data_IF_881384868743
#
_entry.id   IF_881384868743
#
_cell.length_a   1.000
_cell.length_b   1.000
_cell.length_c   1.000
_cell.angle_alpha   90.00
_cell.angle_beta   90.00
_cell.angle_gamma   90.00
#
_symmetry.space_group_name_H-M   'P 1'
#
loop_
_entity.id
_entity.type
_entity.pdbx_description
1 polymer ?
#
# COMPACT_ATOMS: atom_id res chain seq x y z
N UNK A 1 -14.22 -6.70 -16.24
CA UNK A 1 -15.10 -5.95 -15.71
C UNK A 1 -15.32 -6.04 -14.82
N UNK A 2 -16.20 -7.17 -13.95
CA UNK A 2 -16.56 -7.37 -12.76
C UNK A 2 -15.43 -7.29 -11.58
N UNK A 3 -14.69 -8.04 -12.02
CA UNK A 3 -12.98 -8.11 -11.05
C UNK A 3 -12.40 -6.39 -10.45
N UNK A 4 -12.36 -5.54 -12.31
CA UNK A 4 -12.04 -4.03 -12.38
C UNK A 4 -12.74 -3.71 -11.22
N UNK A 5 -13.93 -4.15 -11.04
CA UNK A 5 -15.18 -2.94 -10.59
C UNK A 5 -14.79 -3.53 -8.62
N UNK A 6 -14.53 -4.18 -8.27
CA UNK A 6 -14.29 -4.95 -7.19
C UNK A 6 -12.90 -4.23 -6.79
N UNK A 7 -11.63 -3.94 -7.33
CA UNK A 7 -10.55 -3.61 -7.42
C UNK A 7 -11.17 -1.84 -6.74
N UNK A 8 -11.26 -1.49 -7.83
CA UNK A 8 -12.03 0.27 -7.33
C UNK A 8 -12.64 0.17 -6.50
N UNK A 9 -14.02 -0.41 -6.02
CA UNK A 9 -14.23 -0.12 -4.74
C UNK A 9 -13.75 -0.21 -3.76
N UNK A 10 -12.88 -1.69 -3.27
CA UNK A 10 -12.18 -1.38 -2.39
C UNK A 10 -11.28 -0.82 -2.53
N UNK A 11 -10.27 -0.34 -3.67
CA UNK A 11 -9.35 0.58 -3.15
C UNK A 11 -9.85 2.18 -2.69
N UNK A 12 -10.96 2.60 -2.89
CA UNK A 12 -11.37 3.70 -2.53
C UNK A 12 -11.98 3.44 -1.14
N UNK A 13 -12.84 2.32 -1.03
CA UNK A 13 -13.12 2.11 0.73
C UNK A 13 -11.96 1.96 1.23
N UNK A 14 -10.70 1.24 1.13
CA UNK A 14 -10.00 1.47 2.12
C UNK A 14 -9.27 2.92 2.11
N UNK A 15 -9.21 4.11 1.21
CA UNK A 15 -9.00 5.59 1.20
C UNK A 15 -9.98 6.21 2.34
N UNK A 16 -10.82 5.52 2.97
CA UNK A 16 -12.19 6.42 3.67
C UNK A 16 -11.39 5.68 5.87
N UNK A 17 -9.93 6.18 5.46
CA UNK A 17 -9.27 6.35 6.98
C UNK A 17 -8.70 7.46 7.50
N UNK A 18 -7.98 7.99 8.48
CA UNK A 18 -7.29 9.25 9.06
C UNK A 18 -6.16 9.12 8.51
N UNK A 19 -5.30 7.56 8.10
CA UNK A 19 -4.26 7.97 7.62
C UNK A 19 -4.12 7.98 6.20
N UNK A 20 -5.10 7.88 5.28
CA UNK A 20 -5.18 8.31 4.06
C UNK A 20 -4.95 9.89 3.90
N UNK A 21 -6.10 10.30 4.40
CA UNK A 21 -6.82 11.86 4.48
C UNK A 21 -5.88 12.82 5.21
N UNK A 22 -5.17 12.34 6.61
CA UNK A 22 -4.15 13.30 7.11
C UNK A 22 -2.42 13.12 7.07
N UNK A 23 -2.26 12.08 6.05
CA UNK A 23 -0.86 11.88 5.62
C UNK A 23 -1.01 11.48 4.19
N UNK A 24 -1.30 10.66 3.69
CA UNK A 24 -1.25 10.74 2.04
C UNK A 24 -1.74 11.52 1.24
N UNK A 25 -3.45 11.95 1.72
CA UNK A 25 -3.81 13.43 0.52
C UNK A 25 -2.73 14.59 0.93
N UNK A 26 -2.44 14.75 1.95
CA UNK A 26 -1.26 16.63 1.77
C UNK A 26 0.22 16.09 0.90
N UNK A 27 0.57 15.07 1.64
CA UNK A 27 1.67 14.81 0.69
C UNK A 27 1.52 14.84 -0.66
N UNK A 28 0.48 14.27 -1.16
CA UNK A 28 0.20 13.97 -2.69
C UNK A 28 -0.03 15.42 -3.47
N UNK A 29 -0.99 16.21 -2.69
CA UNK A 29 -0.73 17.91 -2.96
C UNK A 29 0.31 18.68 -2.59
N UNK A 30 1.21 18.36 -1.64
CA UNK A 30 1.79 19.00 -1.52
C UNK A 30 3.07 18.71 -3.08
N UNK A 31 3.04 17.69 -2.86
CA UNK A 31 4.37 17.31 -4.24
C UNK A 31 3.70 17.51 -5.64
N UNK A 32 2.42 17.68 -6.04
CA UNK A 32 1.85 18.34 -7.09
C UNK A 32 2.00 19.68 -7.19
N UNK A 33 1.43 20.16 -6.20
CA UNK A 33 1.62 21.77 -6.60
C UNK A 33 2.83 22.57 -5.83
N UNK A 34 3.96 21.95 -5.18
CA UNK A 34 4.58 22.37 -4.65
C UNK A 34 4.44 23.46 -3.34
N UNK A 35 3.72 22.79 -2.73
CA UNK A 35 3.57 24.16 -1.53
C UNK A 35 4.05 23.86 -0.46
N UNK A 36 4.04 24.98 0.06
CA UNK A 36 5.12 25.06 1.52
C UNK A 36 4.65 24.43 2.55
N UNK A 37 5.20 24.23 3.87
CA UNK A 37 4.38 23.45 4.55
C UNK A 37 3.40 24.68 5.90
N UNK A 38 2.40 24.42 5.87
CA UNK A 38 0.84 25.43 6.59
C UNK A 38 0.39 26.15 5.17
N UNK A 39 0.52 25.76 4.17
CA UNK A 39 -0.81 25.96 3.22
C UNK A 39 -2.06 25.61 3.47
N UNK A 40 -2.56 26.74 2.78
CA UNK A 40 -4.24 26.51 3.48
C UNK A 40 -5.15 25.12 3.00
N UNK A 41 -4.97 25.11 1.62
CA UNK A 41 -5.00 23.79 0.78
C UNK A 41 -4.46 22.81 1.34
N UNK A 42 -3.30 22.56 2.18
CA UNK A 42 -3.13 20.90 2.96
C UNK A 42 -3.72 20.80 4.04
N UNK A 43 -4.93 22.04 4.93
CA UNK A 43 -5.84 22.11 5.64
C UNK A 43 -7.23 21.63 5.36
N UNK A 44 -7.37 21.68 4.51
CA UNK A 44 -8.76 21.27 3.48
C UNK A 44 -8.56 19.46 3.22
N UNK A 45 -9.07 19.31 4.44
CA UNK A 45 -9.06 17.44 4.79
C UNK A 45 -10.62 16.33 3.96
N UNK A 46 -11.45 17.04 3.53
CA UNK A 46 -12.45 17.29 2.77
C UNK A 46 -12.45 16.56 1.54
N UNK A 47 -11.76 17.30 0.82
CA UNK A 47 -11.28 16.69 -0.85
C UNK A 47 -10.67 15.22 -0.62
N UNK A 48 -9.90 15.10 1.04
CA UNK A 48 -9.40 13.52 0.75
C UNK A 48 -10.01 12.91 1.03
N UNK A 49 -11.62 13.13 1.35
CA UNK A 49 -12.85 12.07 1.53
C UNK A 49 -13.34 12.09 -0.40
N UNK A 50 -13.27 13.01 -0.50
CA UNK A 50 -13.68 13.66 -1.83
C UNK A 50 -13.02 12.53 -3.21
N UNK A 51 -11.37 12.01 -2.76
CA UNK A 51 -10.62 11.57 -3.43
C UNK A 51 -11.16 10.18 -3.50
N UNK A 52 -11.10 9.52 -2.44
CA UNK A 52 -11.21 8.29 -2.08
C UNK A 52 -12.75 7.76 -2.65
N UNK A 53 -14.04 8.90 -2.27
CA UNK A 53 -15.67 8.55 -3.11
C UNK A 53 -15.70 8.30 -4.25
N UNK A 54 -14.63 9.22 -5.21
CA UNK A 54 -14.19 9.48 -6.64
C UNK A 54 -14.13 7.95 -7.11
N UNK A 55 -13.26 7.76 -6.30
CA UNK A 55 -12.62 6.29 -6.97
C UNK A 55 -13.59 5.18 -6.80
N UNK A 56 -14.61 4.89 -5.49
CA UNK A 56 -15.59 3.87 -5.51
C UNK A 56 -16.85 4.23 -6.41
N UNK A 57 -16.90 5.45 -6.89
CA UNK A 57 -17.72 6.04 -7.39
C UNK A 57 -17.45 6.02 -9.21
N UNK A 58 -16.04 5.56 -9.57
CA UNK A 58 -15.95 5.03 -10.84
C UNK A 58 -16.24 3.44 -10.89
N UNK A 59 -15.75 2.50 -9.58
CA UNK A 59 -16.03 1.46 -9.62
C UNK A 59 -17.57 1.21 -9.46
N UNK A 60 -18.79 1.94 -9.41
CA UNK A 60 -20.02 2.35 -9.37
C UNK A 60 -20.53 2.04 -10.72
N UNK A 61 -20.19 3.04 -11.27
CA UNK A 61 -20.07 3.73 -12.83
C UNK A 61 -19.82 2.99 -13.75
N UNK A 62 -19.02 1.72 -13.34
CA UNK A 62 -18.49 1.11 -14.46
C UNK A 62 -19.71 -0.03 -15.00
N UNK A 63 -20.51 -0.34 -13.53
CA UNK A 63 -21.56 -1.47 -13.50
C UNK A 63 -22.25 -1.17 -14.87
N UNK A 64 -23.04 0.35 -15.12
CA UNK A 64 -24.11 0.53 -15.84
C UNK A 64 -23.48 0.88 -17.13
N UNK A 65 -24.30 0.68 -18.43
CA UNK A 65 -23.67 1.05 -19.78
C UNK A 65 -24.00 2.71 -19.89
N UNK A 66 -24.95 3.07 -19.32
CA UNK A 66 -24.90 4.57 -19.65
C UNK A 66 -23.83 5.43 -18.72
N UNK A 67 -23.11 4.82 -17.84
CA UNK A 67 -22.42 5.46 -16.94
C UNK A 67 -21.18 5.17 -17.39
N UNK A 68 -20.74 3.73 -17.97
CA UNK A 68 -19.30 3.24 -17.89
C UNK A 68 -18.13 4.45 -18.84
N UNK A 69 -18.58 4.71 -19.53
CA UNK A 69 -17.65 5.44 -20.39
C UNK A 69 -17.75 6.76 -19.86
N UNK A 70 -17.83 7.47 -18.63
CA UNK A 70 -17.46 8.37 -18.05
C UNK A 70 -16.77 7.68 -17.05
N UNK A 71 -17.29 7.03 -16.35
CA UNK A 71 -16.06 5.80 -15.45
C UNK A 71 -15.11 5.66 -15.91
N UNK A 72 -14.70 5.34 -17.27
CA UNK A 72 -13.72 5.04 -18.18
C UNK A 72 -13.03 6.29 -18.14
N UNK A 73 -13.56 7.32 -18.86
CA UNK A 73 -12.55 8.83 -18.77
C UNK A 73 -12.04 8.86 -17.30
N UNK A 74 -13.22 9.14 -16.25
CA UNK A 74 -12.97 9.44 -14.99
C UNK A 74 -11.18 8.29 -14.05
N UNK A 75 -11.42 7.28 -14.35
CA UNK A 75 -10.47 6.17 -13.92
C UNK A 75 -9.27 6.41 -15.33
N UNK A 76 -9.04 6.96 -16.36
CA UNK A 76 -7.80 7.50 -16.97
C UNK A 76 -7.19 8.58 -16.13
N UNK A 77 -8.08 9.65 -16.03
CA UNK A 77 -8.03 10.69 -15.14
C UNK A 77 -6.90 10.87 -14.04
N UNK A 78 -7.56 9.85 -12.94
CA UNK A 78 -7.21 9.33 -11.69
C UNK A 78 -5.87 8.97 -11.88
N UNK A 79 -5.71 7.61 -12.97
CA UNK A 79 -4.20 7.38 -13.17
C UNK A 79 -3.58 8.18 -13.68
N UNK A 80 -3.89 9.12 -14.48
CA UNK A 80 -2.70 10.14 -15.13
C UNK A 80 -2.58 10.86 -14.40
N UNK A 81 -3.23 11.34 -13.17
CA UNK A 81 -3.03 12.14 -12.50
C UNK A 81 -2.19 11.32 -11.17
N UNK A 82 -1.75 10.12 -10.85
CA UNK A 82 -1.28 9.22 -10.15
C UNK A 82 -0.04 8.96 -10.67
N UNK A 83 0.31 9.17 -11.79
CA UNK A 83 1.50 8.74 -12.95
C UNK A 83 2.35 10.91 -12.72
N UNK A 84 1.86 11.52 -12.64
CA UNK A 84 2.17 13.06 -12.64
C UNK A 84 2.54 12.85 -10.69
N UNK A 85 2.06 12.40 -10.19
CA UNK A 85 2.20 12.65 -8.56
C UNK A 85 3.94 11.51 -8.46
N UNK A 86 3.43 10.76 -8.81
CA UNK A 86 5.11 10.07 -9.06
C UNK A 86 6.41 10.83 -9.91
N UNK A 87 5.95 11.20 -11.01
CA UNK A 87 7.16 11.98 -11.77
C UNK A 87 7.79 12.84 -10.91
N UNK A 88 6.33 13.61 -10.00
CA UNK A 88 7.17 14.96 -9.52
C UNK A 88 7.31 15.15 -7.94
N UNK A 89 7.29 13.96 -7.42
CA UNK A 89 7.39 13.67 -5.86
C UNK A 89 7.12 12.86 -5.22
N UNK A 90 7.26 11.56 -5.90
CA UNK A 90 6.84 10.03 -5.04
C UNK A 90 8.24 9.32 -6.00
N UNK A 91 9.27 8.75 -5.11
CA UNK A 91 10.02 8.14 -5.16
C UNK A 91 10.11 6.71 -5.70
N UNK A 92 8.73 6.38 -5.47
CA UNK A 92 8.40 4.87 -5.50
C UNK A 92 7.71 4.88 -7.37
N UNK A 93 8.51 4.87 -8.09
CA UNK A 93 8.68 4.44 -9.61
C UNK A 93 7.70 3.10 -9.32
N UNK A 94 7.47 1.97 -9.16
CA UNK A 94 6.82 1.13 -9.22
C UNK A 94 5.61 1.53 -9.76
N UNK A 95 5.19 2.14 -9.27
CA UNK A 95 3.38 2.86 -9.50
C UNK A 95 3.24 2.77 -11.06
N UNK A 96 4.50 3.52 -11.65
CA UNK A 96 4.34 3.85 -12.90
C UNK A 96 3.52 2.15 -14.06
N UNK A 97 4.64 1.02 -13.96
CA UNK A 97 3.91 0.27 -14.67
C UNK A 97 2.47 -0.05 -14.66
N UNK A 98 2.27 -0.62 -13.30
CA UNK A 98 0.90 -0.59 -12.73
C UNK A 98 -0.13 0.33 -13.39
N UNK A 99 -0.37 1.54 -12.93
CA UNK A 99 -0.97 2.22 -13.32
C UNK A 99 -0.91 2.63 -15.22
N UNK A 100 -0.34 2.68 -15.51
CA UNK A 100 -0.54 2.43 -17.06
C UNK A 100 -1.19 1.01 -17.78
N UNK A 101 -0.49 -0.15 -16.99
CA UNK A 101 -1.50 -1.40 -17.54
C UNK A 101 -2.90 -0.97 -16.92
N UNK A 102 -3.41 -0.53 -15.69
CA UNK A 102 -4.84 0.06 -14.99
C UNK A 102 -5.41 0.76 -16.26
N UNK A 103 -4.53 1.53 -16.88
CA UNK A 103 -5.36 2.81 -17.92
C UNK A 103 -5.83 2.14 -19.54
N UNK A 104 -4.98 0.80 -19.69
CA UNK A 104 -4.65 -0.20 -20.71
C UNK A 104 -6.19 -1.09 -20.70
N UNK A 105 -6.27 -1.82 -19.17
CA UNK A 105 -7.57 -2.48 -18.96
C UNK A 105 -8.80 -1.67 -18.99
N UNK A 106 -8.80 -0.68 -17.79
CA UNK A 106 -10.23 -0.14 -17.93
C UNK A 106 -10.89 0.10 -19.58
N UNK A 107 -9.90 0.26 -19.90
CA UNK A 107 -10.00 1.32 -21.70
C UNK A 107 -10.35 -0.06 -22.66
N UNK A 108 -9.69 -1.37 -22.27
CA UNK A 108 -10.24 -2.36 -23.34
C UNK A 108 -10.84 -2.79 -23.05
N UNK A 109 -11.18 -2.91 -21.62
CA UNK A 109 -12.17 -3.88 -21.06
C UNK A 109 -14.10 -3.21 -21.03
N UNK A 110 -13.81 -2.11 -21.00
CA UNK A 110 -15.32 -1.10 -20.48
C UNK A 110 -15.70 -0.14 -21.55
N UNK A 111 -14.76 0.36 -22.16
CA UNK A 111 -14.53 1.41 -23.47
C UNK A 111 -15.95 0.94 -24.47
N UNK A 112 -17.06 1.62 -24.23
CA UNK A 112 -17.78 1.51 -25.30
C UNK A 112 -18.31 -0.27 -25.65
N UNK A 113 -18.60 -0.71 -24.45
CA UNK A 113 -19.01 -2.36 -24.23
C UNK A 113 -20.16 -1.88 -23.99
N UNK A 114 -20.99 -2.56 -24.49
CA UNK A 114 -22.72 -2.34 -24.09
C UNK A 114 -22.98 -3.49 -23.16
N UNK A 115 -21.92 -4.47 -23.27
CA UNK A 115 -22.11 -6.15 -22.24
C UNK A 115 -22.25 -5.74 -21.14
N UNK A 116 -23.85 -6.95 -20.43
CA UNK A 116 -24.10 -6.49 -18.95
C UNK A 116 -23.24 -7.43 -18.43
N UNK A 117 -23.05 -7.65 -16.98
CA UNK A 117 -22.64 -7.86 -16.37
C UNK A 117 -22.80 -8.96 -16.45
N UNK A 118 -22.05 -10.07 -17.23
CA UNK A 118 -22.02 -11.94 -16.95
C UNK A 118 -21.14 -12.43 -16.33
N UNK A 119 -22.49 -13.11 -14.56
CA UNK A 119 -21.09 -13.70 -13.72
C UNK A 119 -20.95 -14.99 -14.52
N UNK A 120 -21.14 -15.64 -15.90
CA UNK A 120 -21.20 -17.15 -16.15
C UNK A 120 -20.74 -17.48 -17.27
N UNK A 121 -19.48 -16.47 -17.92
CA UNK A 121 -18.90 -16.03 -19.22
C UNK A 121 -19.03 -17.57 -19.70
N UNK A 122 -18.20 -18.33 -19.35
CA UNK A 122 -17.63 -19.72 -20.49
C UNK A 122 -18.74 -20.87 -20.47
N UNK A 123 -18.36 -21.77 -21.22
CA UNK A 123 -19.56 -23.20 -21.03
C UNK A 123 -18.94 -24.45 -20.11
N UNK A 124 -17.43 -23.70 -20.00
CA UNK A 124 -16.59 -24.82 -18.95
C UNK A 124 -16.53 -24.92 -17.88
N UNK A 125 -16.94 -25.67 -17.15
CA UNK A 125 -16.74 -26.13 -15.57
C UNK A 125 -15.62 -25.54 -15.17
N UNK A 126 -14.27 -25.62 -15.56
CA UNK A 126 -13.44 -25.31 -14.86
C UNK A 126 -12.92 -23.67 -15.44
N UNK A 127 -13.57 -23.12 -16.27
CA UNK A 127 -13.39 -21.43 -16.31
C UNK A 127 -14.40 -21.28 -15.43
N UNK A 128 -15.66 -21.58 -14.91
CA UNK A 128 -16.44 -21.27 -14.14
C UNK A 128 -15.96 -21.53 -12.75
N UNK A 129 -15.21 -22.31 -12.32
CA UNK A 129 -14.41 -22.45 -10.83
C UNK A 129 -13.82 -21.66 -10.78
N UNK A 130 -12.54 -21.25 -11.64
CA UNK A 130 -11.79 -20.45 -11.44
C UNK A 130 -12.40 -18.78 -11.69
N UNK A 131 -13.36 -18.79 -12.63
CA UNK A 131 -13.76 -17.07 -12.25
C UNK A 131 -14.73 -16.99 -11.29
N UNK A 132 -15.65 -17.95 -10.49
CA UNK A 132 -16.03 -18.06 -9.56
C UNK A 132 -14.59 -17.91 -8.38
N UNK A 133 -13.93 -18.21 -8.41
CA UNK A 133 -12.84 -18.49 -7.47
C UNK A 133 -12.45 -16.86 -7.04
N UNK A 134 -12.11 -16.23 -8.59
CA UNK A 134 -11.03 -14.80 -8.57
C UNK A 134 -12.44 -13.99 -8.00
N UNK A 135 -13.81 -13.79 -8.33
CA UNK A 135 -14.90 -13.18 -7.54
C UNK A 135 -14.72 -13.44 -6.19
N UNK A 136 -14.21 -14.61 -5.55
CA UNK A 136 -13.97 -14.65 -4.25
C UNK A 136 -13.17 -13.76 -4.10
N UNK A 137 -11.77 -13.80 -4.44
CA UNK A 137 -10.54 -13.32 -4.06
C UNK A 137 -11.11 -11.94 -3.83
N UNK A 138 -11.53 -11.52 -5.37
CA UNK A 138 -11.40 -9.61 -5.61
C UNK A 138 -12.28 -9.05 -4.44
N UNK A 139 -14.02 -9.95 -4.32
CA UNK A 139 -14.71 -9.30 -3.68
C UNK A 139 -15.34 -9.60 -1.90
N UNK A 140 -14.29 -11.03 -1.43
CA UNK A 140 -14.59 -11.54 -0.21
C UNK A 140 -13.51 -10.99 0.64
N UNK A 141 -12.73 -12.06 -0.24
CA UNK A 141 -11.06 -11.77 0.59
C UNK A 141 -10.79 -10.18 0.87
N UNK A 142 -11.08 -9.17 0.63
CA UNK A 142 -10.26 -8.06 1.16
C UNK A 142 -11.39 -7.35 2.51
N UNK A 143 -12.33 -7.87 2.48
CA UNK A 143 -12.91 -8.15 4.04
C UNK A 143 -12.01 -8.35 5.07
N UNK A 144 -11.67 -9.80 5.27
CA UNK A 144 -10.32 -9.94 6.08
C UNK A 144 -9.77 -9.36 6.20
N UNK A 145 -9.30 -8.04 5.77
CA UNK A 145 -8.17 -7.42 6.00
C UNK A 145 -8.36 -6.44 7.40
N UNK A 146 -9.84 -5.80 7.06
CA UNK A 146 -9.90 -5.29 7.94
C UNK A 146 -10.09 -6.34 9.22
N UNK A 147 -9.67 -7.53 9.88
CA UNK A 147 -9.33 -8.00 10.64
C UNK A 147 -7.65 -8.43 10.78
N UNK A 148 -7.32 -8.13 10.04
CA UNK A 148 -5.72 -8.19 9.42
C UNK A 148 -5.28 -9.66 9.02
N UNK A 149 -6.18 -10.35 8.76
CA UNK A 149 -6.43 -11.88 8.34
C UNK A 149 -6.41 -12.21 6.65
N UNK A 150 -5.69 -10.89 6.37
CA UNK A 150 -5.45 -10.72 4.96
C UNK A 150 -5.03 -10.09 4.43
N UNK A 151 -3.90 -10.01 3.24
CA UNK A 151 -3.14 -8.85 2.85
C UNK A 151 -2.99 -7.47 2.44
N UNK A 152 -2.64 -6.66 2.84
CA UNK A 152 -2.81 -5.23 2.75
C UNK A 152 -2.74 -5.49 0.87
N UNK A 153 -1.95 -5.57 0.19
CA UNK A 153 -2.07 -4.93 -1.07
C UNK A 153 -2.65 -5.90 -1.76
N UNK A 154 -3.66 -7.22 -1.11
CA UNK A 154 -3.96 -8.29 -2.17
C UNK A 154 -5.71 -7.65 -1.36
N UNK A 155 -5.74 -6.77 -0.85
CA UNK A 155 -6.76 -6.06 -0.34
C UNK A 155 -7.48 -4.68 -1.17
N UNK A 156 -6.19 -4.39 -1.94
CA UNK A 156 -6.28 -3.23 -2.79
C UNK A 156 -6.26 -1.69 -2.08
N UNK A 157 -5.10 -2.37 -0.90
CA UNK A 157 -4.79 -1.49 0.23
C UNK A 157 -3.64 -0.70 0.08
N UNK A 158 -3.75 0.18 -1.14
CA UNK A 158 -3.06 0.89 -1.93
C UNK A 158 -2.65 2.11 -1.32
N UNK A 159 -1.74 2.79 -1.12
CA UNK A 159 -0.97 4.22 -0.70
C UNK A 159 -2.55 4.66 0.24
N UNK A 160 -3.01 4.03 1.24
CA UNK A 160 -3.79 4.88 2.68
C UNK A 160 -2.59 4.52 3.75
N UNK A 161 -1.27 4.54 4.14
CA UNK A 161 -0.68 4.51 5.17
C UNK A 161 -0.89 3.67 6.33
N UNK A 162 -2.21 2.71 6.23
CA UNK A 162 -2.76 1.94 7.00
C UNK A 162 -1.91 -0.04 6.87
N UNK A 163 -1.08 0.95 6.07
CA UNK A 163 0.09 -0.46 5.98
C UNK A 163 1.00 -1.00 7.28
N UNK A 164 1.63 -2.21 7.43
CA UNK A 164 2.54 -1.87 8.51
C UNK A 164 3.72 -1.86 7.43
N UNK A 165 4.72 -0.92 8.57
CA UNK A 165 6.13 -0.82 8.16
C UNK A 165 6.70 -1.23 9.13
N UNK A 166 8.37 -1.65 9.24
CA UNK A 166 9.01 -2.07 9.85
C UNK A 166 10.40 -1.21 10.25
N UNK A 167 11.10 -1.10 11.47
CA UNK A 167 11.75 -0.75 11.85
C UNK A 167 12.75 -1.96 12.56
N UNK A 168 14.41 -1.68 12.28
CA UNK A 168 15.21 -2.72 13.60
C UNK A 168 15.86 -1.70 14.41
N UNK A 169 16.03 -1.79 14.86
CA UNK A 169 16.83 -1.25 16.05
C UNK A 169 17.48 -2.49 16.93
N UNK A 170 18.91 -1.69 16.97
CA UNK A 170 20.60 -2.19 16.65
C UNK A 170 20.87 -1.44 18.12
N UNK A 171 21.29 -2.30 19.24
CA UNK A 171 22.17 -2.18 20.66
C UNK A 171 23.45 -1.90 20.28
N UNK A 172 24.27 -1.14 21.08
CA UNK A 172 25.26 -1.34 20.89
C UNK A 172 26.42 -2.27 20.74
N UNK A 173 26.28 -3.77 21.37
CA UNK A 173 26.58 -4.68 20.51
C UNK A 173 26.67 -5.52 19.14
N UNK A 174 25.35 -5.45 18.40
CA UNK A 174 24.98 -5.85 17.42
C UNK A 174 25.37 -4.52 16.16
N UNK A 175 25.70 -3.51 17.08
CA UNK A 175 25.76 -2.41 15.90
C UNK A 175 27.58 -2.87 15.24
N UNK A 176 28.36 -3.49 16.21
CA UNK A 176 29.49 -3.68 15.59
C UNK A 176 29.42 -4.85 14.61
N UNK A 177 28.40 -5.72 15.22
CA UNK A 177 28.48 -7.09 14.02
C UNK A 177 27.72 -6.50 12.92
N UNK A 178 26.93 -5.57 12.33
CA UNK A 178 26.11 -5.07 11.37
C UNK A 178 27.17 -5.19 10.00
N UNK A 179 26.31 -5.52 9.04
CA UNK A 179 27.03 -5.45 7.94
C UNK A 179 27.21 -3.75 7.64
N UNK A 180 28.33 -3.65 7.11
CA UNK A 180 28.85 -1.82 6.95
C UNK A 180 27.67 -1.37 6.16
N UNK A 181 27.42 -1.81 5.11
CA UNK A 181 26.34 -1.08 3.82
C UNK A 181 25.33 -0.45 4.36
N UNK A 182 25.06 -1.23 5.50
CA UNK A 182 23.69 -1.01 6.85
C UNK A 182 23.77 0.22 6.99
N UNK A 183 24.71 0.61 7.39
CA UNK A 183 25.01 2.02 8.17
C UNK A 183 24.53 3.31 7.63
N UNK A 184 24.44 3.46 6.27
CA UNK A 184 23.33 4.53 5.37
C UNK A 184 21.97 4.79 5.54
N UNK A 185 21.61 3.46 6.06
CA UNK A 185 19.96 3.51 6.27
C UNK A 185 19.76 3.57 7.95
N UNK A 186 20.70 4.40 8.50
CA UNK A 186 20.13 4.35 9.82
C UNK A 186 19.31 5.63 9.60
N UNK A 187 18.40 5.98 10.75
CA UNK A 187 17.69 7.11 11.11
C UNK A 187 18.32 8.30 11.73
N UNK A 188 18.35 9.44 11.39
CA UNK A 188 18.96 10.75 11.83
C UNK A 188 18.57 10.70 13.37
N UNK A 189 17.16 10.60 13.74
CA UNK A 189 16.87 10.44 15.10
C UNK A 189 17.38 9.84 15.72
N UNK A 190 17.84 9.68 17.54
CA UNK A 190 18.27 8.80 18.31
C UNK A 190 16.56 8.33 18.52
N UNK A 191 16.10 7.20 18.12
CA UNK A 191 14.71 6.84 18.45
C UNK A 191 14.58 5.41 19.92
N UNK A 192 16.06 4.98 20.21
CA UNK A 192 16.53 3.55 21.10
C UNK A 192 17.38 4.54 21.36
N UNK A 193 17.74 4.66 22.91
CA UNK A 193 18.54 4.45 24.02
C UNK A 193 19.86 3.54 23.61
N UNK A 194 21.00 4.22 23.71
CA UNK A 194 22.35 3.35 23.34
C UNK A 194 22.52 2.56 21.98
N UNK A 195 21.59 2.98 21.02
CA UNK A 195 21.38 2.27 20.04
C UNK A 195 21.26 2.65 18.97
N UNK A 196 21.14 2.37 17.30
CA UNK A 196 20.70 2.68 16.36
C UNK A 196 19.71 2.27 15.85
N UNK A 197 18.62 2.56 14.75
CA UNK A 197 17.53 2.26 14.05
C UNK A 197 17.26 2.21 12.80
N UNK A 198 17.23 1.14 11.84
CA UNK A 198 17.28 0.65 10.89
C UNK A 198 16.58 0.97 10.23
N UNK A 199 16.16 1.94 8.88
CA UNK A 199 14.81 1.78 7.93
C UNK A 199 15.11 1.05 6.72
N UNK A 200 13.84 0.30 7.68
CA UNK A 200 14.14 -1.20 6.45
C UNK A 200 13.26 -0.75 5.08
N UNK A 201 12.10 0.42 4.96
CA UNK A 201 11.48 0.90 4.05
C UNK A 201 12.74 1.84 3.04
N UNK A 202 13.36 2.56 3.29
CA UNK A 202 14.38 3.31 2.94
C UNK A 202 15.43 2.00 2.19
N UNK A 203 16.15 1.17 3.43
CA UNK A 203 16.34 0.13 2.45
C UNK A 203 16.11 -0.44 1.44
N UNK A 204 15.30 -1.43 1.49
CA UNK A 204 14.43 -1.71 -0.03
C UNK A 204 14.29 -1.10 -1.01
N UNK A 205 14.03 0.79 -1.03
CA UNK A 205 14.35 1.52 -1.91
C UNK A 205 15.46 1.73 -2.45
N UNK A 206 16.30 1.58 -1.64
CA UNK A 206 17.61 2.37 -1.96
C UNK A 206 17.93 1.14 -2.94
N UNK A 207 18.03 -0.31 -2.65
CA UNK A 207 18.73 -1.80 -2.71
C UNK A 207 18.14 -2.67 -3.98
N UNK A 208 16.38 -2.46 -3.95
CA UNK A 208 15.57 -2.79 -4.43
C UNK A 208 14.40 -2.42 -5.71
N UNK A 209 14.63 -0.62 -5.56
CA UNK A 209 13.76 -0.24 -5.94
C UNK A 209 12.24 -0.20 -5.83
N UNK A 210 12.04 -0.98 -4.66
CA UNK A 210 11.14 -1.36 -4.05
C UNK A 210 10.51 -0.80 -2.95
N UNK A 211 8.91 -1.21 -2.19
CA UNK A 211 8.76 -0.84 -1.06
C UNK A 211 9.20 -2.24 -0.26
N UNK A 212 8.68 -2.74 1.13
CA UNK A 212 8.43 -3.79 1.79
C UNK A 212 7.53 -3.70 1.74
N UNK A 213 6.89 -5.49 1.13
CA UNK A 213 5.23 -6.08 1.37
C UNK A 213 5.00 -6.11 2.88
N UNK A 214 4.06 -5.49 2.69
CA UNK A 214 3.50 -4.92 4.16
C UNK A 214 2.69 -6.20 5.16
N UNK A 215 3.75 -7.30 5.12
CA UNK A 215 2.81 -8.56 6.04
C UNK A 215 4.22 -9.21 7.01
N UNK A 216 3.11 -9.62 8.12
CA UNK A 216 3.93 -10.15 9.72
C UNK A 216 5.22 -11.10 8.77
N UNK A 217 4.58 -12.16 7.96
CA UNK A 217 5.75 -13.19 7.60
C UNK A 217 6.54 -12.35 6.68
N UNK A 218 6.89 -11.34 6.46
CA UNK A 218 7.84 -10.89 5.34
C UNK A 218 8.43 -9.52 6.62
N UNK A 219 7.74 -9.49 7.58
CA UNK A 219 8.69 -8.43 8.60
C UNK A 219 9.61 -9.70 9.22
N UNK A 220 8.77 -10.86 9.89
CA UNK A 220 10.00 -11.57 10.19
C UNK A 220 10.89 -12.63 8.94
N UNK A 221 10.50 -12.85 8.41
CA UNK A 221 11.57 -13.32 6.99
C UNK A 221 12.86 -12.01 7.32
N UNK A 222 12.93 -10.86 7.38
CA UNK A 222 13.44 -9.38 7.48
C UNK A 222 14.05 -9.48 8.70
N UNK A 223 13.72 -10.09 10.01
CA UNK A 223 14.08 -9.97 11.02
C UNK A 223 14.93 -11.21 11.84
N UNK A 224 14.38 -12.58 10.99
CA UNK A 224 15.30 -13.37 10.70
C UNK A 224 17.14 -13.43 10.31
N UNK A 225 16.75 -12.26 9.23
CA UNK A 225 18.26 -11.94 8.92
C UNK A 225 18.77 -11.55 9.86
N UNK A 226 18.46 -10.33 10.35
CA UNK A 226 19.25 -9.57 11.87
C UNK A 226 19.74 -9.81 12.95
N UNK A 227 18.07 -11.29 13.61
CA UNK A 227 18.30 -12.40 14.31
C UNK A 227 19.51 -13.52 14.71
N UNK A 228 20.68 -13.39 13.88
CA UNK A 228 21.72 -14.41 13.86
C UNK A 228 22.25 -15.14 15.54
N UNK A 229 22.60 -16.20 15.53
CA UNK A 229 22.44 -17.08 16.70
C UNK A 229 23.69 -16.38 17.52
N UNK A 230 25.02 -15.75 17.40
CA UNK A 230 25.46 -15.18 17.95
C UNK A 230 25.28 -13.73 18.85
N UNK A 231 24.03 -13.28 17.91
CA UNK A 231 23.74 -12.05 18.88
C UNK A 231 22.06 -12.54 19.77
N UNK A 232 22.34 -11.42 21.03
CA UNK A 232 21.43 -11.90 22.45
C UNK A 232 20.46 -11.22 21.87
N UNK A 233 19.53 -11.34 22.14
CA UNK A 233 17.87 -11.36 21.64
C UNK A 233 17.16 -9.57 22.20
N UNK A 234 18.01 -9.36 23.05
CA UNK A 234 18.09 -8.09 24.43
C UNK A 234 18.58 -7.01 22.92
N UNK A 235 19.64 -7.26 22.12
CA UNK A 235 20.25 -6.02 21.75
C UNK A 235 19.67 -5.93 19.68
N UNK A 236 18.80 -6.74 19.27
CA UNK A 236 17.60 -6.64 18.72
C UNK A 236 15.96 -6.45 19.02
N UNK A 237 15.76 -4.99 18.64
CA UNK A 237 14.26 -4.66 18.79
C UNK A 237 13.76 -4.30 16.87
N UNK A 238 12.44 -5.22 17.43
CA UNK A 238 12.31 -5.35 15.65
C UNK A 238 10.68 -4.54 16.21
N UNK A 239 10.81 -3.12 15.40
CA UNK A 239 9.47 -2.53 15.72
C UNK A 239 8.39 -2.40 14.69
N UNK A 240 7.56 -3.39 14.42
CA UNK A 240 6.14 -2.95 13.35
C UNK A 240 5.56 -2.07 13.70
N UNK A 241 5.19 -1.15 12.62
CA UNK A 241 4.17 0.25 13.13
C UNK A 241 3.38 0.82 12.11
N UNK A 242 2.26 1.15 12.37
CA UNK A 242 1.29 1.81 11.35
C UNK A 242 1.40 3.03 11.12
N UNK A 243 1.04 4.00 10.74
CA UNK A 243 0.99 5.51 10.81
C UNK A 243 -1.03 5.91 11.04
N UNK A 244 -0.91 6.80 11.75
CA UNK A 244 -0.47 7.71 12.31
C UNK A 244 -0.01 6.99 13.62
N UNK A 245 1.67 7.28 14.19
CA UNK A 245 2.24 6.59 15.13
C UNK A 245 1.51 6.96 16.72
N UNK A 246 0.35 6.11 17.13
CA UNK A 246 -0.35 5.95 18.01
C UNK A 246 -0.03 5.18 18.85
N UNK A 247 -0.24 4.94 20.39
CA UNK A 247 -0.09 3.70 20.97
C UNK A 247 -1.20 2.48 20.37
N UNK A 248 -0.86 1.41 20.65
CA UNK A 248 -1.49 0.45 19.99
C UNK A 248 -1.35 0.44 18.21
N UNK A 249 -0.60 1.09 17.71
CA UNK A 249 -0.33 0.94 16.01
C UNK A 249 1.25 0.45 16.02
N UNK A 250 1.70 -0.35 16.73
CA UNK A 250 2.80 -0.59 16.91
C UNK A 250 3.19 -1.79 17.36
N UNK A 251 3.96 -2.96 17.12
CA UNK A 251 3.96 -4.22 17.46
C UNK A 251 6.20 -4.31 17.56
N UNK A 252 6.06 -4.99 18.88
CA UNK A 252 7.50 -5.36 19.14
C UNK A 252 7.53 -6.88 19.14
N UNK A 253 8.20 -6.67 17.77
CA UNK A 253 9.13 -8.72 18.07
C UNK A 253 10.31 -8.87 18.60
N UNK A 254 10.48 -10.04 19.27
CA UNK A 254 11.49 -10.25 19.63
C UNK A 254 12.24 -11.36 18.50
N UNK A 255 13.56 -11.42 18.43
CA UNK A 255 14.24 -12.73 17.77
C UNK A 255 13.50 -14.12 18.01
N UNK A 256 12.73 -14.56 19.18
CA UNK A 256 12.11 -16.16 19.49
C UNK A 256 10.69 -15.74 18.74
N UNK A 257 10.16 -14.20 18.34
CA UNK A 257 8.92 -14.49 17.55
C UNK A 257 9.01 -15.04 15.92
N UNK A 258 10.47 -14.33 15.45
CA UNK A 258 10.89 -15.06 14.31
C UNK A 258 11.41 -16.32 13.52
N UNK A 259 11.51 -17.26 14.61
CA UNK A 259 11.73 -18.90 14.28
C UNK A 259 10.91 -19.59 14.27
N UNK A 260 9.87 -18.87 13.45
CA UNK A 260 8.59 -20.06 12.93
C UNK A 260 8.53 -19.33 11.77
#
# INVERSE_FOLDING_TARGET
>A
MILLIGIYVWSGLNKFTPSFIDIVYPLMLKSLFKLNDGHYLLAVREWGYLFAGLEVLIGIGLIHSKTRNIAVILAILMHLQIIIWVVVGNPNYTILPWNICMIGIVYLSSWNNEQILQLNPSKSTLLKICTFGLILLVWIMPSFNLKNKWDAYLSFNLYTERISHMYVGLRQKALIEIHPSLKEYFVAENIIDDGKVIDVEKWAFDELKVPVYPALRVHKAIGRYFCKPNIDSDQIMLVTYRRPFIDGNYEILSCKDCRK
#
